data_IF_098022330399
#
_entry.id   IF_098022330399
#
_cell.length_a   1.000
_cell.length_b   1.000
_cell.length_c   1.000
_cell.angle_alpha   90.00
_cell.angle_beta   90.00
_cell.angle_gamma   90.00
#
_symmetry.space_group_name_H-M   'P 1'
#
loop_
_entity.id
_entity.type
_entity.pdbx_description
1 polymer ?
#
# COMPACT_ATOMS: atom_id res chain seq x y z
N UNK A 1 11.26 21.41 -17.20
CA UNK A 1 10.06 20.98 -16.97
C UNK A 1 10.19 20.09 -15.56
N UNK A 2 9.81 20.33 -14.59
CA UNK A 2 10.27 19.10 -13.29
C UNK A 2 9.27 19.61 -12.06
N UNK A 3 8.00 19.91 -12.25
CA UNK A 3 6.99 20.19 -11.22
C UNK A 3 6.46 18.85 -10.81
N UNK A 4 6.27 18.09 -11.82
CA UNK A 4 5.03 16.84 -12.09
C UNK A 4 5.97 15.08 -11.17
N UNK A 5 7.51 15.13 -10.87
CA UNK A 5 8.38 14.83 -10.59
C UNK A 5 8.16 14.00 -9.07
N UNK A 6 8.13 15.66 -8.43
CA UNK A 6 8.38 15.42 -7.01
C UNK A 6 7.11 14.52 -5.68
N UNK A 7 5.72 14.85 -6.88
CA UNK A 7 4.38 14.36 -5.70
C UNK A 7 4.37 12.96 -5.87
N UNK A 8 5.12 12.20 -7.83
CA UNK A 8 5.20 10.91 -7.43
C UNK A 8 5.86 10.09 -6.62
N UNK A 9 7.47 10.82 -6.65
CA UNK A 9 8.35 10.29 -5.70
C UNK A 9 8.18 10.02 -4.12
N UNK A 10 7.40 11.37 -3.61
CA UNK A 10 6.72 11.66 -2.12
C UNK A 10 5.92 10.19 -2.26
N UNK A 11 4.84 9.77 -2.92
CA UNK A 11 4.08 9.14 -2.65
C UNK A 11 4.59 7.47 -2.69
N UNK A 12 5.53 7.32 -4.27
CA UNK A 12 6.51 6.55 -3.84
C UNK A 12 7.07 5.60 -2.70
N UNK A 13 8.05 6.63 -2.41
CA UNK A 13 8.82 6.72 -0.78
C UNK A 13 7.80 6.50 0.22
N UNK A 14 6.78 6.88 0.72
CA UNK A 14 5.62 6.78 1.40
C UNK A 14 5.25 5.20 1.50
N UNK A 15 5.03 4.98 0.00
CA UNK A 15 3.99 3.58 0.28
C UNK A 15 5.07 2.66 -0.34
N UNK A 16 6.43 2.84 -0.06
CA UNK A 16 7.49 1.65 -0.24
C UNK A 16 7.54 1.57 1.26
N UNK A 17 7.83 2.27 2.26
CA UNK A 17 8.33 2.45 3.85
C UNK A 17 6.49 1.81 4.50
N UNK A 18 5.33 2.14 3.69
CA UNK A 18 3.93 1.20 4.50
C UNK A 18 3.96 -0.02 4.47
N UNK A 19 4.30 -0.08 2.93
CA UNK A 19 4.36 -1.95 2.16
C UNK A 19 5.19 -2.84 3.46
N UNK A 20 6.53 -2.39 3.85
CA UNK A 20 7.17 -3.04 4.35
C UNK A 20 6.83 -3.17 5.89
N UNK A 21 6.14 -1.93 6.26
CA UNK A 21 6.00 -1.38 7.88
C UNK A 21 4.51 -3.12 7.45
N UNK A 22 3.72 -2.73 6.94
CA UNK A 22 2.71 -4.21 6.75
C UNK A 22 3.02 -5.06 7.07
N UNK A 23 3.64 -5.76 5.91
CA UNK A 23 4.57 -7.05 5.77
C UNK A 23 5.08 -7.62 7.23
N UNK A 24 5.65 -6.27 7.72
CA UNK A 24 6.37 -7.26 9.36
C UNK A 24 5.46 -7.07 10.19
N UNK A 25 4.14 -6.36 10.23
CA UNK A 25 2.79 -6.19 10.90
C UNK A 25 2.99 -7.59 11.04
N UNK A 26 2.18 -8.20 9.60
CA UNK A 26 2.03 -9.15 9.13
C UNK A 26 2.92 -10.19 9.65
N UNK A 27 4.13 -10.76 9.35
CA UNK A 27 4.67 -11.26 9.84
C UNK A 27 4.89 -11.36 11.36
N UNK A 28 4.95 -10.52 12.19
CA UNK A 28 4.72 -10.44 13.71
C UNK A 28 3.31 -11.11 13.94
N UNK A 29 2.54 -10.59 13.70
CA UNK A 29 1.16 -11.29 14.00
C UNK A 29 0.99 -12.75 13.64
N UNK A 30 1.46 -13.50 12.59
CA UNK A 30 1.96 -14.80 12.45
C UNK A 30 2.75 -15.54 12.82
N UNK A 31 3.81 -14.90 13.86
CA UNK A 31 4.53 -15.42 13.93
C UNK A 31 4.52 -15.88 15.93
N UNK A 32 3.86 -14.95 16.57
CA UNK A 32 3.12 -14.40 17.48
C UNK A 32 2.03 -15.38 18.08
N UNK A 33 1.19 -15.57 16.59
CA UNK A 33 -0.43 -16.04 17.31
C UNK A 33 -0.56 -17.74 16.83
N UNK A 34 0.89 -18.37 16.04
CA UNK A 34 0.48 -19.87 15.53
C UNK A 34 -1.10 -19.87 14.48
N UNK A 35 -1.06 -18.57 13.40
CA UNK A 35 -2.23 -18.98 12.80
C UNK A 35 -1.84 -19.87 11.81
N UNK A 36 -2.69 -21.04 12.32
CA UNK A 36 -2.10 -22.36 12.20
C UNK A 36 -3.22 -22.88 10.88
N UNK A 37 -4.26 -22.36 10.27
CA UNK A 37 -4.24 -22.22 8.99
C UNK A 37 -4.42 -21.26 7.94
N UNK A 38 -4.76 -21.64 6.61
CA UNK A 38 -4.84 -20.54 5.51
C UNK A 38 -5.73 -19.60 5.88
N UNK A 39 -6.59 -20.21 5.80
CA UNK A 39 -7.71 -19.18 5.82
C UNK A 39 -7.95 -18.62 6.98
N UNK A 40 -6.85 -18.00 8.40
CA UNK A 40 -6.86 -17.07 9.18
C UNK A 40 -5.90 -16.20 8.30
N UNK A 41 -4.75 -16.68 7.74
CA UNK A 41 -3.59 -15.75 7.39
C UNK A 41 -4.40 -15.16 6.08
N UNK A 42 -5.02 -15.70 4.94
CA UNK A 42 -5.65 -15.07 3.98
C UNK A 42 -6.73 -13.41 4.32
N UNK A 43 -7.30 -13.88 5.62
CA UNK A 43 -8.18 -13.01 6.49
C UNK A 43 -7.49 -12.03 6.82
N UNK A 44 -5.89 -12.20 7.21
CA UNK A 44 -5.32 -11.08 7.67
C UNK A 44 -4.75 -10.28 6.86
N UNK A 45 -4.01 -10.72 5.61
CA UNK A 45 -3.48 -10.56 4.84
C UNK A 45 -4.82 -9.82 3.87
N UNK A 46 -5.91 -9.66 3.75
CA UNK A 46 -7.16 -9.60 2.74
C UNK A 46 -7.47 -8.22 4.20
N UNK A 47 -7.61 -8.12 5.40
CA UNK A 47 -7.83 -6.71 6.13
C UNK A 47 -6.58 -6.09 6.38
N UNK A 48 -5.22 -6.64 6.06
CA UNK A 48 -4.05 -5.73 6.19
C UNK A 48 -4.07 -4.87 4.42
N UNK A 49 -4.34 -5.14 3.53
CA UNK A 49 -4.56 -4.47 2.02
C UNK A 49 -5.77 -3.82 2.27
N UNK A 50 -6.64 -4.05 3.21
CA UNK A 50 -7.79 -2.82 3.39
C UNK A 50 -7.20 -1.67 3.70
N UNK A 51 -6.47 -1.86 5.16
CA UNK A 51 -5.83 -0.51 5.15
C UNK A 51 -4.82 0.01 4.77
N UNK A 52 -4.15 -0.85 4.16
CA UNK A 52 -3.23 -0.16 3.16
C UNK A 52 -3.40 0.86 2.33
N UNK A 53 -4.40 0.14 1.41
CA UNK A 53 -5.15 0.84 0.21
C UNK A 53 -6.08 2.11 0.88
N UNK A 54 -6.28 1.97 1.86
CA UNK A 54 -7.03 3.33 2.06
C UNK A 54 -5.83 4.37 2.48
N UNK A 55 -4.65 4.08 3.15
CA UNK A 55 -3.54 4.82 3.57
C UNK A 55 -2.95 5.56 2.07
N UNK A 56 -3.11 4.90 1.32
CA UNK A 56 -2.48 5.13 0.05
C UNK A 56 -3.34 6.38 -0.57
N UNK A 57 -4.52 5.83 -0.21
CA UNK A 57 -5.76 6.36 -0.84
C UNK A 57 -6.01 8.13 -0.21
N UNK A 58 -5.39 8.11 0.99
CA UNK A 58 -5.19 9.53 1.85
C UNK A 58 -4.33 9.98 1.49
N UNK A 59 -2.89 9.49 0.97
CA UNK A 59 -1.81 9.98 0.97
C UNK A 59 -1.76 11.07 -0.75
N UNK A 60 -2.43 9.91 -1.33
CA UNK A 60 -3.07 10.21 -2.97
C UNK A 60 -3.62 11.45 -3.07
N UNK A 61 -4.80 11.29 -2.07
CA UNK A 61 -5.70 12.63 -2.34
C UNK A 61 -4.92 14.04 -1.61
N UNK A 62 -3.89 13.97 -0.46
CA UNK A 62 -3.29 15.16 -0.13
C UNK A 62 -1.88 15.32 -1.39
N UNK A 63 -1.47 14.59 -1.97
CA UNK A 63 -0.77 15.07 -3.23
C UNK A 63 -1.09 15.49 -4.41
N UNK A 64 -2.10 15.15 -4.89
CA UNK A 64 -2.67 14.89 -6.29
C UNK A 64 -3.34 16.93 -6.40
N UNK A 65 -3.97 16.73 -5.65
CA UNK A 65 -5.30 17.89 -5.18
C UNK A 65 -6.38 17.44 -6.57
N UNK A 66 -7.29 18.33 -6.17
CA UNK A 66 -8.36 18.09 -6.96
C UNK A 66 -8.43 18.10 -9.01
N UNK A 67 -7.12 18.68 -9.17
CA UNK A 67 -7.07 19.32 -10.51
C UNK A 67 -5.76 18.51 -11.60
N UNK A 68 -5.26 17.77 -11.24
CA UNK A 68 -4.00 17.10 -12.14
C UNK A 68 -4.82 15.76 -12.59
N UNK A 69 -5.04 15.53 -13.29
CA UNK A 69 -5.81 13.72 -14.33
C UNK A 69 -4.70 12.68 -14.29
N UNK A 70 -3.26 13.51 -14.95
CA UNK A 70 -2.43 12.72 -15.32
C UNK A 70 -1.73 12.30 -14.10
N UNK A 71 -1.19 13.08 -12.81
CA UNK A 71 -1.04 12.59 -11.53
C UNK A 71 -1.73 11.44 -11.01
N UNK A 72 -3.30 12.09 -10.80
CA UNK A 72 -3.85 11.38 -10.42
C UNK A 72 -3.74 9.74 -11.04
N UNK A 73 -3.89 9.66 -12.22
CA UNK A 73 -3.91 8.66 -12.80
C UNK A 73 -2.61 7.75 -12.88
N UNK A 74 -1.24 8.50 -12.50
CA UNK A 74 0.29 7.58 -12.62
C UNK A 74 -0.13 7.22 -10.82
N UNK A 75 -0.48 7.93 -9.93
CA UNK A 75 -0.46 7.57 -8.26
C UNK A 75 -1.29 6.40 -8.43
N UNK A 76 -2.71 6.45 -9.09
CA UNK A 76 -3.55 5.18 -9.06
C UNK A 76 -3.05 3.87 -9.91
N UNK A 77 -2.11 3.77 -10.44
CA UNK A 77 -1.48 2.46 -11.14
C UNK A 77 -0.37 2.03 -9.91
N UNK A 78 0.25 3.22 -9.46
CA UNK A 78 1.29 2.88 -8.48
C UNK A 78 0.61 2.36 -7.02
N UNK A 79 -0.47 2.52 -6.99
CA UNK A 79 -1.41 2.28 -5.53
C UNK A 79 -1.61 0.84 -5.72
N UNK A 80 -2.51 0.59 -7.19
CA UNK A 80 -2.59 -0.63 -7.62
C UNK A 80 -1.44 -1.87 -7.12
N UNK A 81 -0.54 -1.31 -8.06
CA UNK A 81 1.04 -2.10 -8.04
C UNK A 81 1.41 -2.65 -6.71
N UNK A 82 0.95 -1.79 -5.44
CA UNK A 82 2.11 -2.39 -4.35
C UNK A 82 0.72 -2.62 -3.83
N UNK A 83 -0.43 -2.13 -3.45
CA UNK A 83 -1.20 -3.24 -2.68
C UNK A 83 -1.77 -4.84 -3.42
N UNK A 84 -1.26 -5.06 -4.52
CA UNK A 84 -1.13 -6.34 -4.97
C UNK A 84 0.09 -7.03 -4.39
N UNK A 85 1.56 -6.31 -3.64
CA UNK A 85 2.75 -7.01 -3.63
C UNK A 85 2.47 -7.40 -1.97
N UNK A 86 1.34 -7.01 -1.10
CA UNK A 86 0.73 -7.58 0.10
C UNK A 86 0.16 -8.59 -0.10
N UNK A 87 0.55 -9.60 -0.23
CA UNK A 87 -0.10 -10.92 -0.41
C UNK A 87 0.52 -12.14 -0.21
N UNK A 88 0.38 -13.10 0.79
CA UNK A 88 0.97 -14.31 1.22
C UNK A 88 2.20 -14.89 0.15
N UNK A 89 3.29 -14.90 0.79
CA UNK A 89 4.18 -15.79 -0.13
C UNK A 89 3.61 -17.39 -0.49
N UNK A 90 3.45 -17.19 -2.06
CA UNK A 90 3.24 -18.67 -2.53
C UNK A 90 4.17 -19.74 -2.55
#
# INVERSE_FOLDING_TARGET
MEKNTQPLETFRTYAEAELEKHQRELQTRYQDRELSSDDMKEEAYRKQRQVFEKELSEKMMELSGDSNQFLHASLTELKEKLVDRLRPES
#
